data_IF_416466532407
#
_entry.id   IF_416466532407
#
_cell.length_a   1.000
_cell.length_b   1.000
_cell.length_c   1.000
_cell.angle_alpha   90.00
_cell.angle_beta   90.00
_cell.angle_gamma   90.00
#
_symmetry.space_group_name_H-M   'P 1'
#
loop_
_entity.id
_entity.type
_entity.pdbx_description
1 polymer ?
#
# COMPACT_ATOMS: atom_id res chain seq x y z
N UNK A 1 -2.40 -19.14 -13.55
CA UNK A 1 -2.71 -19.72 -11.83
C UNK A 1 -3.63 -18.17 -11.44
N UNK A 2 -4.86 -18.58 -10.98
CA UNK A 2 -5.57 -17.18 -10.41
C UNK A 2 -5.12 -17.18 -8.88
N UNK A 3 -4.53 -16.35 -7.96
CA UNK A 3 -4.09 -15.97 -6.57
C UNK A 3 -5.69 -15.53 -6.30
N UNK A 4 -5.26 -15.51 -4.89
CA UNK A 4 -6.32 -14.91 -3.75
C UNK A 4 -5.92 -13.52 -3.34
N UNK A 5 -6.67 -12.83 -3.44
CA UNK A 5 -6.53 -11.42 -3.15
C UNK A 5 -6.81 -11.03 -1.71
N UNK A 6 -5.86 -10.67 -0.86
CA UNK A 6 -5.66 -10.53 0.60
C UNK A 6 -5.19 -8.88 0.79
N UNK A 7 -6.38 -7.97 2.00
CA UNK A 7 -5.82 -6.90 1.92
C UNK A 7 -4.96 -6.60 3.33
N UNK A 8 -3.70 -5.78 3.25
CA UNK A 8 -3.14 -5.75 4.26
C UNK A 8 -2.93 -4.61 5.17
N UNK A 9 -2.95 -4.11 6.27
CA UNK A 9 -3.22 -2.47 6.38
C UNK A 9 -2.22 -2.43 7.52
N UNK A 10 -1.94 -1.24 7.39
CA UNK A 10 -0.23 -0.82 8.03
C UNK A 10 -0.55 0.83 8.24
N UNK A 11 -0.36 1.56 9.43
CA UNK A 11 -0.41 3.02 9.86
C UNK A 11 1.39 3.59 9.50
N UNK A 12 1.31 4.09 8.72
CA UNK A 12 2.90 5.00 8.45
C UNK A 12 2.58 6.64 9.30
N UNK A 13 3.45 6.45 9.19
CA UNK A 13 3.65 8.02 9.69
C UNK A 13 5.15 8.46 9.37
N UNK A 14 4.74 9.84 8.25
CA UNK A 14 5.78 10.45 7.24
C UNK A 14 6.21 11.65 8.10
N UNK A 15 7.69 11.20 8.11
CA UNK A 15 8.70 12.44 8.56
C UNK A 15 9.06 13.24 7.31
N UNK A 16 9.24 14.83 7.90
CA UNK A 16 10.49 15.13 6.92
C UNK A 16 11.35 14.54 5.87
N UNK A 17 12.09 13.62 6.74
CA UNK A 17 13.15 12.66 6.35
C UNK A 17 12.94 12.06 5.43
N UNK A 18 11.32 11.43 5.20
CA UNK A 18 10.77 10.39 3.86
C UNK A 18 10.33 11.37 2.93
N UNK A 19 10.21 12.68 2.72
CA UNK A 19 9.66 13.38 1.74
C UNK A 19 10.66 13.71 0.99
N UNK A 20 11.24 13.52 -0.22
CA UNK A 20 11.98 14.02 -0.93
C UNK A 20 11.73 15.09 -2.08
N UNK A 21 11.76 16.52 -2.16
CA UNK A 21 11.62 17.82 -3.05
C UNK A 21 12.43 17.52 -4.39
N UNK A 22 11.83 17.65 -5.25
CA UNK A 22 12.59 17.26 -6.58
C UNK A 22 11.46 18.79 -7.49
N UNK A 23 12.67 19.55 -8.63
CA UNK A 23 11.97 20.12 -9.45
C UNK A 23 11.78 19.04 -10.86
N UNK A 24 11.79 18.18 -10.90
CA UNK A 24 11.40 17.00 -12.11
C UNK A 24 10.13 16.99 -11.88
N UNK A 25 8.85 18.00 -11.39
CA UNK A 25 7.77 17.80 -11.16
C UNK A 25 6.53 16.44 -10.44
N UNK A 26 7.80 15.91 -9.76
CA UNK A 26 6.94 14.87 -8.70
C UNK A 26 7.54 15.36 -7.26
N UNK A 27 6.76 14.89 -6.62
CA UNK A 27 7.28 14.67 -5.26
C UNK A 27 7.61 12.97 -5.20
N UNK A 28 8.64 12.57 -4.29
CA UNK A 28 9.21 11.71 -4.00
C UNK A 28 8.99 11.23 -2.67
N UNK A 29 8.02 9.89 -2.13
CA UNK A 29 8.49 9.45 -0.65
C UNK A 29 8.95 8.19 -0.86
N UNK A 30 9.58 7.75 0.42
CA UNK A 30 9.33 6.49 1.08
C UNK A 30 8.06 6.02 1.76
N UNK A 31 7.84 4.87 1.40
CA UNK A 31 6.07 4.26 1.92
C UNK A 31 6.67 2.83 2.63
N UNK A 32 6.29 2.83 4.08
CA UNK A 32 6.15 1.56 4.85
C UNK A 32 5.02 1.00 4.39
N UNK A 33 5.25 -0.30 3.63
CA UNK A 33 3.89 -0.55 2.44
C UNK A 33 2.91 -1.70 3.50
N UNK A 34 4.41 -2.50 4.11
CA UNK A 34 3.59 -3.43 5.22
C UNK A 34 5.00 -3.93 6.13
N UNK A 35 4.21 -4.99 7.33
CA UNK A 35 6.10 -6.03 7.91
C UNK A 35 5.67 -7.15 7.67
N UNK A 36 6.71 -7.66 8.39
CA UNK A 36 6.63 -9.29 8.19
C UNK A 36 6.32 -9.87 9.43
N UNK A 37 6.39 -10.99 9.97
CA UNK A 37 5.66 -11.29 10.72
C UNK A 37 3.84 -11.75 10.77
N UNK A 38 3.71 -11.65 12.11
CA UNK A 38 2.26 -11.72 12.12
C UNK A 38 1.09 -10.37 12.58
N UNK A 39 0.96 -10.05 11.33
CA UNK A 39 -0.33 -8.87 11.51
C UNK A 39 -1.22 -8.76 11.63
N UNK A 40 -2.37 -7.73 12.19
CA UNK A 40 -3.23 -7.38 12.47
C UNK A 40 -4.48 -8.43 11.81
N UNK A 41 -4.46 -8.49 10.70
CA UNK A 41 -5.06 -9.33 9.86
C UNK A 41 -4.92 -10.99 10.28
N UNK A 42 -4.31 -11.38 11.22
CA UNK A 42 -4.14 -13.14 11.40
C UNK A 42 -3.37 -13.63 9.82
N UNK A 43 -2.57 -12.75 9.24
CA UNK A 43 -1.57 -13.04 8.39
C UNK A 43 -0.72 -13.27 8.92
N UNK A 44 0.61 -14.29 8.48
CA UNK A 44 2.01 -14.41 8.88
C UNK A 44 2.87 -14.74 7.50
N UNK A 45 3.52 -13.42 7.39
CA UNK A 45 4.77 -13.40 6.30
C UNK A 45 6.01 -13.45 7.00
N UNK A 46 7.13 -14.55 6.75
CA UNK A 46 8.39 -14.83 6.96
C UNK A 46 9.37 -13.43 6.06
N UNK A 47 10.49 -13.62 6.55
CA UNK A 47 11.32 -12.00 5.88
C UNK A 47 11.34 -12.94 4.68
N UNK A 48 11.73 -14.62 4.79
CA UNK A 48 12.22 -15.07 3.07
C UNK A 48 11.05 -14.63 2.34
N UNK A 49 9.92 -15.47 2.36
CA UNK A 49 8.70 -15.12 1.40
C UNK A 49 8.41 -13.51 1.50
N UNK A 50 8.56 -12.55 2.12
CA UNK A 50 8.61 -11.36 1.58
C UNK A 50 9.64 -10.51 0.86
N UNK A 51 10.89 -11.39 1.21
CA UNK A 51 12.17 -10.76 0.54
C UNK A 51 11.86 -11.35 -1.19
N UNK A 52 10.78 -12.56 -1.57
CA UNK A 52 10.63 -12.89 -2.80
C UNK A 52 9.44 -11.78 -3.44
N UNK A 53 8.53 -11.53 -2.65
CA UNK A 53 7.53 -10.65 -2.99
C UNK A 53 8.09 -9.31 -3.33
N UNK A 54 8.54 -8.63 -2.70
CA UNK A 54 9.09 -7.81 -2.70
C UNK A 54 9.73 -6.78 -4.23
N UNK A 55 10.38 -7.40 -5.07
CA UNK A 55 10.32 -6.84 -6.13
C UNK A 55 9.01 -6.71 -7.45
N UNK A 56 7.99 -7.17 -6.93
CA UNK A 56 6.50 -7.07 -7.23
C UNK A 56 6.05 -5.54 -7.26
N UNK A 57 7.08 -4.95 -6.12
CA UNK A 57 6.27 -3.60 -5.88
C UNK A 57 6.90 -2.60 -7.05
N UNK A 58 7.26 -2.90 -7.66
CA UNK A 58 8.30 -1.75 -8.91
C UNK A 58 7.49 -1.52 -9.93
N UNK A 59 6.96 -0.51 -10.22
CA UNK A 59 5.91 0.03 -11.11
C UNK A 59 4.81 0.31 -10.87
N UNK A 60 3.99 -0.57 -9.66
CA UNK A 60 2.98 -0.95 -9.02
C UNK A 60 2.16 0.52 -8.83
N UNK A 61 1.28 0.76 -8.79
CA UNK A 61 0.20 2.30 -8.85
C UNK A 61 0.04 2.24 -7.46
N UNK A 62 0.29 3.94 -6.93
CA UNK A 62 -0.49 4.26 -6.10
C UNK A 62 -2.04 4.62 -5.72
N UNK A 63 -2.48 4.19 -4.98
CA UNK A 63 -4.20 4.48 -4.88
C UNK A 63 -4.39 5.13 -4.25
N UNK A 64 -5.57 6.10 -4.39
CA UNK A 64 -6.52 6.56 -2.79
C UNK A 64 -7.23 7.35 -3.77
N UNK A 65 -8.56 7.42 -3.05
CA UNK A 65 -9.70 8.94 -3.00
C UNK A 65 -9.10 9.83 -2.76
N UNK A 66 -9.22 11.17 -3.10
CA UNK A 66 -9.03 12.49 -2.14
C UNK A 66 -10.38 12.97 -2.45
N UNK A 67 -10.74 13.19 -1.11
CA UNK A 67 -11.85 14.10 -0.44
C UNK A 67 -11.63 15.47 0.01
N UNK A 68 -12.51 16.40 0.05
CA UNK A 68 -12.54 17.66 0.82
C UNK A 68 -13.42 17.35 1.81
N UNK A 69 -12.57 17.53 3.24
CA UNK A 69 -13.02 17.36 4.87
C UNK A 69 -14.24 19.05 4.53
N UNK A 70 -14.81 18.96 5.96
CA UNK A 70 -15.96 19.90 6.06
C UNK A 70 -15.22 21.41 6.27
N UNK A 71 -13.77 21.15 7.13
CA UNK A 71 -13.08 22.52 7.22
C UNK A 71 -12.42 22.84 6.03
N UNK A 72 -12.76 22.58 4.70
CA UNK A 72 -11.95 22.99 3.34
C UNK A 72 -11.00 22.38 3.44
N UNK A 73 -10.21 21.61 4.19
CA UNK A 73 -8.92 20.92 3.73
C UNK A 73 -9.22 20.07 2.97
N UNK A 74 -8.50 19.15 2.36
CA UNK A 74 -7.72 17.99 1.63
C UNK A 74 -7.10 16.47 2.40
N UNK A 75 -7.89 15.50 2.30
CA UNK A 75 -7.81 14.31 2.72
C UNK A 75 -7.66 12.96 1.85
N UNK A 76 -6.90 11.92 2.35
CA UNK A 76 -7.21 10.52 1.84
C UNK A 76 -8.25 10.16 1.94
N UNK A 77 -9.43 9.31 1.47
CA UNK A 77 -10.62 8.61 1.92
C UNK A 77 -9.68 7.08 1.99
N UNK A 78 -10.25 6.22 2.54
CA UNK A 78 -10.05 4.81 2.66
C UNK A 78 -10.56 4.31 1.34
N UNK A 79 -10.18 2.79 1.07
CA UNK A 79 -10.48 2.06 0.68
C UNK A 79 -12.29 2.16 -0.06
N UNK A 80 -12.12 2.38 -1.08
CA UNK A 80 -13.53 2.74 -1.29
C UNK A 80 -14.12 2.02 -2.67
N UNK A 81 -15.06 1.43 -3.13
CA UNK A 81 -15.67 1.00 -4.08
C UNK A 81 -17.21 0.35 -4.09
N UNK A 82 -17.97 0.67 -5.09
CA UNK A 82 -19.32 0.01 -5.48
C UNK A 82 -19.77 -0.81 -6.40
N UNK A 83 -20.49 -1.21 -6.73
CA UNK A 83 -21.33 -2.06 -7.25
C UNK A 83 -22.05 -1.56 -8.78
N UNK A 84 -21.40 -2.01 -10.04
CA UNK A 84 -22.24 -1.51 -10.85
C UNK A 84 -23.03 -2.75 -11.74
N UNK A 85 -24.19 -2.52 -12.69
CA UNK A 85 -24.44 -3.35 -13.62
C UNK A 85 -24.18 -3.35 -14.51
N UNK A 86 -23.70 -3.93 -15.45
CA UNK A 86 -23.69 -3.94 -17.09
C UNK A 86 -24.64 -4.23 -17.83
N UNK A 87 -24.92 -3.54 -19.37
CA UNK A 87 -25.67 -3.73 -20.24
C UNK A 87 -26.62 -5.47 -20.27
N UNK A 88 -25.82 -6.22 -19.86
CA UNK A 88 -26.17 -7.58 -20.14
C UNK A 88 -27.04 -7.76 -18.71
N UNK A 89 -26.43 -7.46 -17.81
CA UNK A 89 -27.69 -7.43 -15.98
C UNK A 89 -26.10 -8.03 -15.51
N UNK A 90 -24.82 -7.95 -15.36
CA UNK A 90 -23.87 -8.87 -14.42
C UNK A 90 -23.28 -7.60 -13.99
N UNK A 91 -23.11 -8.28 -12.36
CA UNK A 91 -22.85 -7.20 -11.40
C UNK A 91 -20.94 -6.99 -11.38
N UNK A 92 -20.54 -6.24 -11.55
CA UNK A 92 -19.24 -5.64 -11.47
C UNK A 92 -18.49 -4.65 -10.36
N UNK A 93 -16.92 -5.18 -9.50
CA UNK A 93 -16.86 -3.64 -9.01
C UNK A 93 -15.80 -2.72 -9.50
N UNK A 94 -16.47 -1.56 -9.28
CA UNK A 94 -15.84 -0.24 -9.81
C UNK A 94 -14.95 0.45 -8.61
N UNK A 95 -13.43 0.65 -8.94
CA UNK A 95 -13.04 1.25 -8.08
C UNK A 95 -12.78 2.45 -7.76
N UNK A 96 -13.23 3.37 -6.58
CA UNK A 96 -13.66 5.44 -6.91
C UNK A 96 -11.91 5.40 -6.60
N UNK A 97 -11.16 4.71 -6.48
CA UNK A 97 -10.08 4.95 -5.86
C UNK A 97 -9.21 5.54 -7.50
N UNK A 98 -8.35 6.59 -7.48
CA UNK A 98 -7.49 6.83 -8.62
C UNK A 98 -5.66 6.95 -8.37
N UNK A 99 -5.08 6.44 -9.38
CA UNK A 99 -3.69 6.36 -9.00
C UNK A 99 -3.26 7.63 -9.07
N UNK A 100 -2.55 7.96 -7.71
CA UNK A 100 -1.97 9.60 -7.30
C UNK A 100 -0.46 9.09 -7.54
N UNK A 101 0.51 7.89 -7.92
CA UNK A 101 1.53 7.86 -7.86
C UNK A 101 1.86 6.60 -8.34
N UNK A 102 3.25 6.11 -8.66
CA UNK A 102 3.95 5.07 -9.30
C UNK A 102 5.31 4.89 -8.34
N UNK A 103 5.50 3.48 -7.80
CA UNK A 103 6.49 2.95 -7.32
C UNK A 103 7.38 2.97 -8.17
N UNK A 104 8.44 3.40 -7.50
CA UNK A 104 9.75 3.60 -8.81
C UNK A 104 10.42 2.46 -8.63
N UNK A 105 11.46 2.04 -9.79
CA UNK A 105 12.28 1.28 -10.44
C UNK A 105 13.16 1.04 -9.36
N UNK A 106 13.00 1.47 -7.96
CA UNK A 106 14.21 1.34 -6.94
C UNK A 106 14.09 0.05 -5.86
N UNK A 107 15.05 -0.56 -5.67
CA UNK A 107 14.65 -1.90 -5.07
C UNK A 107 14.11 -1.56 -3.36
N UNK A 108 12.87 -2.10 -3.17
CA UNK A 108 12.52 -2.16 -2.04
C UNK A 108 13.41 -2.67 -1.12
N UNK A 109 13.63 -1.85 0.09
CA UNK A 109 14.11 -3.05 1.25
C UNK A 109 13.39 -3.13 2.29
N UNK A 110 14.18 -4.22 3.18
CA UNK A 110 13.25 -4.40 4.37
C UNK A 110 14.57 -3.17 5.50
N UNK A 111 13.12 -2.42 6.70
CA UNK A 111 13.82 -1.37 7.63
C UNK A 111 13.38 -1.95 9.03
N UNK A 112 14.32 -2.40 9.84
CA UNK A 112 13.55 -2.64 11.44
C UNK A 112 13.09 -1.16 12.06
N UNK A 113 12.26 -1.25 13.03
CA UNK A 113 11.71 -0.25 13.54
C UNK A 113 11.46 -0.59 14.86
N UNK A 114 12.56 0.04 15.76
CA UNK A 114 12.49 -0.32 17.17
C UNK A 114 11.28 0.25 18.01
N UNK A 115 10.78 0.70 17.59
CA UNK A 115 9.85 1.34 18.44
C UNK A 115 8.45 0.50 18.26
N UNK A 116 8.42 0.05 17.06
CA UNK A 116 7.25 -1.48 16.65
C UNK A 116 7.63 -2.23 16.77
N UNK A 117 9.04 -2.51 17.27
CA UNK A 117 9.33 -3.47 17.19
C UNK A 117 9.11 -4.29 16.31
N UNK A 118 9.46 -4.02 14.72
CA UNK A 118 9.01 -4.84 13.36
C UNK A 118 9.66 -4.67 12.24
N UNK A 119 9.45 -5.20 11.53
CA UNK A 119 10.57 -4.89 10.31
C UNK A 119 9.72 -4.60 9.00
N UNK A 120 9.93 -3.87 8.27
CA UNK A 120 8.55 -3.04 7.51
C UNK A 120 9.51 -3.23 5.86
N UNK A 121 8.81 -3.26 5.00
CA UNK A 121 9.09 -3.00 3.58
C UNK A 121 8.92 -1.73 3.49
N UNK A 122 10.37 -1.06 2.86
CA UNK A 122 10.38 -0.13 2.40
C UNK A 122 10.35 0.52 0.97
N UNK A 123 9.50 1.23 -0.05
CA UNK A 123 9.61 1.23 -1.06
C UNK A 123 9.75 2.71 -1.43
N UNK A 124 9.98 2.97 -2.49
CA UNK A 124 10.36 4.70 -3.15
C UNK A 124 9.02 4.81 -4.09
N UNK A 125 8.53 6.43 -3.56
CA UNK A 125 7.38 6.05 -5.13
C UNK A 125 7.35 7.59 -5.05
N UNK A 126 6.96 7.71 -6.61
CA UNK A 126 6.88 9.20 -7.32
C UNK A 126 5.11 9.32 -7.55
N UNK A 127 4.68 10.95 -6.98
CA UNK A 127 3.99 11.31 -6.99
C UNK A 127 4.18 12.38 -7.55
N UNK A 128 2.83 12.74 -9.31
CA UNK A 128 2.99 14.05 -9.86
C UNK A 128 2.70 14.92 -8.87
N UNK A 129 3.20 16.08 -9.54
CA UNK A 129 2.64 17.78 -9.06
C UNK A 129 1.33 18.13 -9.38
N UNK A 130 1.00 17.48 -10.27
CA UNK A 130 -0.01 17.75 -11.50
C UNK A 130 -1.16 16.94 -11.39
N UNK A 131 -2.36 16.97 -12.14
CA UNK A 131 -3.13 16.21 -11.86
C UNK A 131 -3.94 15.96 -10.66
N UNK A 132 -3.66 15.59 -9.35
CA UNK A 132 -4.14 15.32 -8.06
C UNK A 132 -3.40 16.47 -6.96
N UNK A 133 -3.96 16.44 -5.85
CA UNK A 133 -3.74 17.38 -4.59
C UNK A 133 -2.75 15.97 -4.19
N UNK A 134 -2.81 15.00 -4.72
CA UNK A 134 -1.84 14.03 -3.57
C UNK A 134 -0.31 14.26 -2.97
N UNK A 135 0.44 15.03 -3.94
CA UNK A 135 1.73 16.27 -3.14
C UNK A 135 1.13 17.20 -1.80
N UNK A 136 0.16 17.82 -1.95
CA UNK A 136 -0.02 19.08 -1.20
C UNK A 136 -0.63 17.80 0.10
N UNK A 137 -1.28 17.23 0.11
CA UNK A 137 -1.78 16.39 1.22
C UNK A 137 -0.84 15.48 1.32
N UNK A 138 0.40 15.13 0.93
CA UNK A 138 1.47 14.45 2.06
C UNK A 138 2.11 15.44 2.39
N UNK A 139 2.91 16.13 2.08
CA UNK A 139 3.29 17.70 2.78
C UNK A 139 2.83 18.17 4.38
N UNK A 140 1.16 18.14 3.83
CA UNK A 140 0.53 19.02 5.47
C UNK A 140 0.32 17.55 6.04
N UNK A 141 0.78 16.49 6.13
CA UNK A 141 -0.09 15.06 6.93
C UNK A 141 1.47 14.89 7.99
N UNK A 142 1.31 14.53 8.62
CA UNK A 142 2.33 13.96 9.82
C UNK A 142 2.03 12.17 9.38
N UNK A 143 0.90 11.65 8.64
CA UNK A 143 0.92 10.44 8.68
C UNK A 143 -0.17 9.96 8.05
N UNK A 144 -0.55 9.02 7.63
CA UNK A 144 -1.60 8.61 7.18
C UNK A 144 -1.76 6.87 7.29
N UNK A 145 -3.10 5.88 6.73
CA UNK A 145 -2.75 4.49 6.60
C UNK A 145 -2.66 4.04 5.08
N UNK A 146 -1.72 2.86 5.38
CA UNK A 146 -1.47 2.06 4.18
C UNK A 146 -2.54 1.08 4.05
N UNK A 147 -2.68 0.62 2.66
CA UNK A 147 -2.95 -0.32 2.69
C UNK A 147 -2.75 -0.96 1.35
N UNK A 148 -1.82 -2.71 1.20
CA UNK A 148 -1.48 -3.22 0.45
C UNK A 148 -2.53 -4.74 0.28
N UNK A 149 -2.42 -4.83 -1.57
CA UNK A 149 -3.39 -6.04 -1.88
C UNK A 149 -2.44 -6.87 -2.36
N UNK A 150 -2.13 -7.61 -1.71
CA UNK A 150 -1.30 -9.55 -1.84
C UNK A 150 -2.73 -9.82 -2.67
N UNK A 151 -1.73 -10.97 -4.01
CA UNK A 151 -2.09 -11.80 -4.60
C UNK A 151 -1.23 -13.02 -3.97
N UNK A 152 -2.01 -13.91 -3.61
CA UNK A 152 -1.72 -14.92 -2.79
C UNK A 152 -1.38 -16.30 -3.81
N UNK A 153 -0.60 -16.71 -3.97
CA UNK A 153 -0.32 -18.26 -4.75
C UNK A 153 0.22 -19.49 -3.98
N UNK A 154 0.33 -19.43 -2.57
CA UNK A 154 0.63 -20.39 -2.00
C UNK A 154 0.50 -19.95 -0.13
N UNK A 155 -0.73 -20.35 0.73
CA UNK A 155 -0.56 -20.44 2.16
C UNK A 155 -0.84 -21.40 2.72
N UNK A 156 -0.66 -21.33 3.88
CA UNK A 156 -0.57 -22.69 4.71
C UNK A 156 -1.43 -22.03 5.82
N UNK A 157 -2.22 -23.02 6.93
CA UNK A 157 -2.93 -22.49 8.50
C UNK A 157 -2.56 -23.14 9.47
N UNK A 158 -1.71 -21.83 10.18
CA UNK A 158 -1.34 -22.84 11.82
C UNK A 158 -2.40 -23.07 12.31
N UNK A 159 -2.84 -24.09 12.53
CA UNK A 159 -4.02 -24.05 13.44
C UNK A 159 -3.70 -24.14 15.00
N UNK A 160 -2.49 -24.24 15.42
CA UNK A 160 -2.08 -23.84 16.50
C UNK A 160 -1.79 -22.28 17.24
N UNK A 161 -1.32 -21.65 16.37
CA UNK A 161 -1.01 -20.20 16.54
C UNK A 161 -2.20 -19.09 15.58
N UNK A 162 -3.27 -19.72 15.24
CA UNK A 162 -4.33 -19.26 14.49
C UNK A 162 -3.87 -18.17 13.57
N UNK A 163 -3.06 -18.23 12.85
CA UNK A 163 -2.88 -17.42 11.86
C UNK A 163 -2.89 -18.39 10.37
N UNK A 164 -3.13 -17.40 9.16
CA UNK A 164 -2.42 -17.86 8.23
C UNK A 164 -1.49 -17.40 7.92
N UNK A 165 -0.55 -18.56 6.86
CA UNK A 165 0.99 -18.08 6.88
C UNK A 165 0.70 -18.17 5.32
N UNK A 166 1.57 -16.84 4.33
CA UNK A 166 1.56 -16.33 3.29
C UNK A 166 3.05 -16.80 2.62
N UNK A 167 3.02 -18.00 2.14
CA UNK A 167 4.45 -18.78 1.19
C UNK A 167 4.71 -18.01 0.81
N UNK A 168 3.71 -17.81 -0.72
CA UNK A 168 4.23 -17.31 -2.27
C UNK A 168 2.96 -16.10 -2.73
N UNK A 169 3.11 -14.46 -2.83
CA UNK A 169 2.55 -13.93 -3.43
C UNK A 169 3.45 -12.83 -3.70
N UNK A 170 2.36 -12.02 -4.64
CA UNK A 170 3.12 -10.97 -5.20
C UNK A 170 1.98 -9.47 -4.46
N UNK A 171 2.80 -8.45 -4.88
CA UNK A 171 1.71 -7.28 -4.77
C UNK A 171 1.39 -6.76 -5.75
N UNK A 172 0.05 -6.46 -5.56
CA UNK A 172 -1.15 -6.37 -6.17
C UNK A 172 -1.05 -4.51 -6.74
#
# INVERSE_FOLDING_TARGET
ESGMPIVVQSIQDFSSADIEESDDGKLYCKVRVCHTLLNRNKSFISEDSMKQAMPTLKYSPLLAKIHQLDDGTWDFHAHDCHMETDGDGNEYVVYDEQQIGTFTADEPYLEYDEKMDKTYVVARVAIPEEYTRAADIIRSKNGTKVSCELIIYECSYNAKEKYLQLDNFRFN
#
